data_IF_554432322547
#
_entry.id   IF_554432322547
#
_cell.length_a   1.000
_cell.length_b   1.000
_cell.length_c   1.000
_cell.angle_alpha   90.00
_cell.angle_beta   90.00
_cell.angle_gamma   90.00
#
_symmetry.space_group_name_H-M   'P 1'
#
loop_
_entity.id
_entity.type
_entity.pdbx_description
1 polymer ?
#
# COMPACT_ATOMS: atom_id res chain seq x y z
N UNK A 1 15.83 -9.44 -2.07
CA UNK A 1 15.18 -8.58 -1.19
C UNK A 1 15.94 -8.31 -0.10
N UNK A 2 16.58 -8.94 0.83
CA UNK A 2 17.35 -8.31 1.49
C UNK A 2 18.22 -7.34 1.93
N UNK A 3 19.03 -8.06 0.85
CA UNK A 3 20.32 -7.10 0.16
C UNK A 3 20.14 -5.68 -0.34
N UNK A 4 18.84 -5.77 -1.18
CA UNK A 4 18.32 -4.35 -0.97
C UNK A 4 17.81 -3.77 -0.38
N UNK A 5 16.75 -3.84 0.92
CA UNK A 5 16.55 -3.72 2.28
C UNK A 5 17.59 -3.18 2.84
N UNK A 6 19.40 -3.71 2.83
CA UNK A 6 20.29 -2.82 3.61
C UNK A 6 20.94 -1.61 3.05
N UNK A 7 20.82 -1.66 1.75
CA UNK A 7 21.28 -1.10 0.48
C UNK A 7 19.71 0.42 0.78
N UNK A 8 19.16 0.16 1.47
CA UNK A 8 18.05 1.14 1.34
C UNK A 8 18.13 1.97 2.80
N UNK A 9 18.60 1.28 3.79
CA UNK A 9 18.98 1.35 5.16
C UNK A 9 17.44 0.98 5.86
N UNK A 10 16.59 0.06 5.21
CA UNK A 10 15.65 -0.49 6.08
C UNK A 10 15.95 -1.16 6.74
N UNK A 11 16.52 -1.45 8.47
CA UNK A 11 17.40 -1.85 9.23
C UNK A 11 16.37 -2.78 10.49
N UNK A 12 14.96 -2.85 10.34
CA UNK A 12 13.94 -3.14 10.72
C UNK A 12 13.28 -4.07 9.84
N UNK A 13 13.98 -4.38 9.10
CA UNK A 13 13.10 -5.31 7.83
C UNK A 13 14.02 -6.54 7.26
N UNK A 14 13.36 -7.81 7.39
CA UNK A 14 13.92 -9.00 6.92
C UNK A 14 12.44 -9.87 6.40
N UNK A 15 12.71 -10.33 4.58
CA UNK A 15 11.99 -11.09 3.90
C UNK A 15 12.74 -12.30 3.91
N UNK A 16 11.85 -13.78 4.45
CA UNK A 16 11.88 -14.75 4.21
C UNK A 16 11.66 -15.20 2.74
N UNK A 17 10.37 -14.66 2.14
CA UNK A 17 9.93 -15.22 0.70
C UNK A 17 9.18 -13.68 0.11
N UNK A 18 9.40 -14.23 -1.28
CA UNK A 18 9.02 -12.73 -1.84
C UNK A 18 7.27 -12.34 -1.99
N UNK A 19 6.88 -13.34 -1.06
CA UNK A 19 4.89 -13.04 -1.51
C UNK A 19 4.43 -12.76 -0.35
N UNK A 20 4.93 -12.44 1.06
CA UNK A 20 4.61 -12.02 2.17
C UNK A 20 3.78 -13.00 3.27
N UNK A 21 3.65 -13.95 3.25
CA UNK A 21 3.09 -15.25 3.48
C UNK A 21 3.75 -15.37 5.33
N UNK A 22 3.40 -16.18 5.97
CA UNK A 22 4.42 -15.88 7.40
C UNK A 22 5.39 -16.58 7.47
N UNK A 23 6.26 -16.43 7.87
CA UNK A 23 7.72 -16.84 9.04
C UNK A 23 8.13 -16.03 9.90
N UNK A 24 8.34 -16.84 11.10
CA UNK A 24 9.34 -15.97 12.05
C UNK A 24 10.14 -14.94 12.08
N UNK A 25 10.78 -15.30 10.62
CA UNK A 25 11.88 -14.26 10.29
C UNK A 25 11.38 -13.33 9.21
N UNK A 26 10.42 -13.62 8.89
CA UNK A 26 9.34 -12.61 8.11
C UNK A 26 8.66 -11.12 8.63
N UNK A 27 9.74 -9.97 9.07
CA UNK A 27 8.99 -9.12 9.47
C UNK A 27 9.97 -7.66 8.97
N UNK A 28 9.19 -6.41 9.69
CA UNK A 28 9.39 -5.12 8.81
C UNK A 28 8.66 -4.32 9.95
N UNK A 29 8.75 -2.92 9.93
CA UNK A 29 8.33 -1.56 10.71
C UNK A 29 7.77 -0.81 9.71
N UNK A 30 6.52 0.12 10.80
CA UNK A 30 6.46 1.33 9.41
C UNK A 30 6.67 2.04 9.09
N UNK A 31 7.79 2.40 9.69
CA UNK A 31 8.67 3.43 8.86
C UNK A 31 10.03 2.83 7.87
N UNK A 32 9.94 1.31 7.96
CA UNK A 32 10.64 0.89 6.77
C UNK A 32 9.43 0.47 5.73
N UNK A 33 8.56 0.63 5.91
CA UNK A 33 7.57 0.27 4.96
C UNK A 33 7.17 1.97 4.26
N UNK A 34 7.07 3.23 4.91
CA UNK A 34 6.96 4.28 4.51
C UNK A 34 8.40 4.76 3.47
N UNK A 35 9.33 4.40 4.25
CA UNK A 35 10.47 4.91 3.46
C UNK A 35 10.65 3.82 2.05
N UNK A 36 10.45 2.94 1.79
CA UNK A 36 10.47 1.80 1.01
C UNK A 36 9.57 2.54 0.32
N UNK A 37 8.16 2.82 0.52
CA UNK A 37 7.41 3.28 -0.50
C UNK A 37 7.75 4.76 -1.40
N UNK A 38 8.23 5.59 0.02
CA UNK A 38 8.89 6.68 -0.78
C UNK A 38 9.91 6.25 -2.06
N UNK A 39 11.16 5.80 -1.42
CA UNK A 39 12.00 5.26 -3.29
C UNK A 39 11.13 4.74 -4.03
N UNK A 40 10.36 3.96 -3.51
CA UNK A 40 9.87 3.08 -4.92
C UNK A 40 9.19 4.09 -5.69
N UNK A 41 7.75 5.25 -5.11
CA UNK A 41 7.51 6.90 -5.92
C UNK A 41 8.75 7.22 -6.25
N UNK A 42 9.98 7.50 -6.53
CA UNK A 42 10.88 7.99 -6.89
C UNK A 42 11.10 7.44 -8.58
N UNK A 43 10.88 6.20 -8.73
CA UNK A 43 10.47 5.58 -9.75
C UNK A 43 9.49 5.85 -10.63
N UNK A 44 9.57 6.41 -12.15
CA UNK A 44 8.11 7.06 -12.44
C UNK A 44 7.19 5.82 -13.01
N UNK A 45 8.11 5.31 -13.80
CA UNK A 45 7.48 3.65 -14.01
C UNK A 45 6.85 3.11 -13.22
N UNK A 46 6.77 2.82 -11.81
CA UNK A 46 6.30 2.22 -10.52
C UNK A 46 5.28 3.30 -9.87
N UNK A 47 5.63 4.57 -10.18
CA UNK A 47 4.10 5.50 -9.66
C UNK A 47 3.08 5.31 -11.02
N UNK A 48 3.68 5.48 -12.28
CA UNK A 48 2.60 4.67 -13.34
C UNK A 48 1.47 3.44 -12.60
N UNK A 49 2.61 2.97 -12.19
CA UNK A 49 1.84 1.14 -12.38
C UNK A 49 1.28 1.36 -11.04
N UNK A 50 1.69 1.85 -10.12
CA UNK A 50 0.86 2.00 -8.30
C UNK A 50 -0.44 3.21 -8.38
N UNK A 51 -0.30 3.61 -9.51
CA UNK A 51 -1.83 4.55 -9.77
C UNK A 51 -2.93 3.59 -10.46
N UNK A 52 -2.13 2.86 -11.37
CA UNK A 52 -3.18 1.24 -12.31
C UNK A 52 -4.16 1.20 -11.48
N UNK A 53 -5.25 1.02 -10.85
CA UNK A 53 -6.43 0.63 -10.54
C UNK A 53 -6.97 -0.78 -11.50
N UNK A 54 -6.87 -0.86 -12.76
CA UNK A 54 -7.37 -1.20 -13.70
C UNK A 54 -6.46 -1.74 -14.97
N UNK A 55 -6.08 -3.06 -14.87
CA UNK A 55 -5.17 -3.59 -15.97
C UNK A 55 -5.84 -4.24 -16.78
N UNK A 56 -5.91 -4.23 -18.00
CA UNK A 56 -6.64 -5.00 -18.80
C UNK A 56 -4.93 -6.17 -19.42
N UNK A 57 -5.10 -7.21 -19.19
CA UNK A 57 -4.56 -8.29 -19.66
C UNK A 57 -4.77 -9.10 -21.27
N UNK A 58 -3.57 -9.34 -22.01
CA UNK A 58 -4.21 -10.26 -23.57
C UNK A 58 -4.72 -11.29 -23.54
N UNK A 59 -4.90 -12.45 -23.77
CA UNK A 59 -5.28 -13.78 -24.24
C UNK A 59 -3.27 -14.26 -24.21
N UNK A 60 -3.53 -15.40 -23.71
CA UNK A 60 -2.56 -16.19 -23.47
C UNK A 60 -2.73 -17.63 -24.40
N UNK A 61 -1.97 -18.34 -24.25
CA UNK A 61 -1.91 -19.83 -25.57
C UNK A 61 -2.89 -20.58 -24.67
N UNK A 62 -2.72 -20.16 -22.72
CA UNK A 62 -3.66 -20.95 -21.88
C UNK A 62 -5.19 -20.41 -21.33
N UNK A 63 -4.98 -18.92 -21.92
CA UNK A 63 -5.80 -18.42 -20.87
C UNK A 63 -6.68 -17.28 -21.59
N UNK A 64 -7.89 -17.19 -21.50
CA UNK A 64 -8.34 -15.72 -22.18
C UNK A 64 -7.97 -14.43 -21.82
N UNK A 65 -8.30 -13.19 -22.72
CA UNK A 65 -8.06 -11.96 -22.39
C UNK A 65 -8.97 -11.49 -21.01
N UNK A 66 -8.32 -10.99 -20.09
CA UNK A 66 -9.29 -10.49 -18.67
C UNK A 66 -8.78 -8.94 -18.14
N UNK A 67 -9.67 -8.51 -17.54
CA UNK A 67 -9.16 -6.92 -16.55
C UNK A 67 -8.90 -7.81 -15.63
N UNK A 68 -8.12 -7.39 -14.70
CA UNK A 68 -7.53 -7.03 -13.20
C UNK A 68 -8.06 -5.53 -12.72
N UNK A 69 -8.85 -6.05 -12.06
CA UNK A 69 -9.39 -4.80 -11.34
C UNK A 69 -9.00 -4.64 -9.54
N UNK A 70 -8.67 -3.76 -9.10
CA UNK A 70 -8.14 -3.97 -7.77
C UNK A 70 -9.58 -3.26 -6.62
N UNK A 71 -9.79 -4.07 -6.28
CA UNK A 71 -11.12 -4.22 -5.30
C UNK A 71 -11.06 -3.36 -3.70
N UNK A 72 -10.33 -2.37 -3.41
CA UNK A 72 -10.19 -1.91 -2.52
C UNK A 72 -10.72 -0.85 -2.35
N UNK A 73 -11.62 -0.62 -0.84
CA UNK A 73 -12.91 -0.01 -0.32
C UNK A 73 -12.74 1.39 -0.55
N UNK A 74 -11.17 1.72 0.02
CA UNK A 74 -10.37 3.00 -0.25
C UNK A 74 -10.52 3.50 -2.12
N UNK A 75 -10.81 2.45 -3.13
CA UNK A 75 -10.43 2.99 -4.52
C UNK A 75 -11.93 3.53 -4.82
N UNK A 76 -12.88 2.93 -3.89
CA UNK A 76 -14.53 2.60 -4.77
C UNK A 76 -15.32 3.70 -4.75
N UNK A 77 -15.52 4.88 -5.45
CA UNK A 77 -16.28 5.57 -5.28
C UNK A 77 -17.66 5.58 -4.83
N UNK A 78 -18.12 3.85 -4.64
CA UNK A 78 -19.50 3.68 -4.26
C UNK A 78 -19.38 2.92 -2.42
N UNK A 79 -18.15 3.28 -2.19
CA UNK A 79 -17.91 3.02 -0.64
C UNK A 79 -17.55 3.99 0.43
N UNK A 80 -18.14 3.76 1.49
CA UNK A 80 -18.08 4.91 2.46
C UNK A 80 -16.55 5.07 3.19
N UNK A 81 -16.16 4.04 2.49
CA UNK A 81 -14.19 4.30 3.18
C UNK A 81 -13.68 5.34 1.92
N UNK A 82 -14.37 5.39 0.69
CA UNK A 82 -14.06 5.88 -0.68
C UNK A 82 -12.94 7.16 0.14
N UNK A 83 -11.55 7.22 -0.61
CA UNK A 83 -10.86 8.64 -0.36
C UNK A 83 -10.48 9.41 -2.02
N UNK A 84 -10.93 10.15 -2.52
CA UNK A 84 -10.36 10.77 -3.79
C UNK A 84 -9.06 11.08 -3.87
N UNK A 85 -8.36 11.46 -2.71
CA UNK A 85 -6.50 12.09 -2.82
C UNK A 85 -6.17 10.76 -2.95
N UNK A 86 -6.34 9.57 -2.29
CA UNK A 86 -5.21 8.42 -2.19
C UNK A 86 -5.45 7.49 -3.79
N UNK A 87 -4.36 7.54 -4.05
CA UNK A 87 -3.97 7.48 -5.50
C UNK A 87 -3.46 5.93 -5.54
N UNK A 88 -2.86 5.39 -4.45
CA UNK A 88 -2.37 4.03 -5.00
C UNK A 88 -2.25 3.85 -3.06
N UNK A 89 -2.18 2.18 -3.49
CA UNK A 89 -1.68 1.40 -1.85
C UNK A 89 -1.44 0.04 -2.30
N UNK A 90 -1.52 -0.63 -1.00
CA UNK A 90 -1.16 -2.23 -1.03
C UNK A 90 -1.63 -2.70 0.39
N UNK A 91 -2.87 -3.67 0.82
CA UNK A 91 -2.72 -4.57 1.65
C UNK A 91 -2.22 -5.33 1.73
N UNK A 92 -2.60 -5.83 3.01
CA UNK A 92 -1.68 -7.14 3.58
C UNK A 92 -2.31 -7.82 5.13
N UNK A 93 -2.45 -9.12 5.16
CA UNK A 93 -3.71 -9.16 6.05
C UNK A 93 -2.69 -11.22 6.30
N UNK A 94 -2.13 -11.59 7.63
CA UNK A 94 -1.76 -12.85 8.13
C UNK A 94 -2.08 -12.86 9.14
N UNK A 95 -2.67 -13.96 10.11
CA UNK A 95 -2.85 -14.10 11.53
C UNK A 95 -1.92 -13.28 12.36
N UNK A 96 -0.32 -13.52 12.33
CA UNK A 96 0.21 -12.51 12.86
C UNK A 96 -0.02 -11.28 12.68
N UNK A 97 0.16 -11.05 11.39
CA UNK A 97 0.32 -8.97 11.17
C UNK A 97 -0.88 -8.49 11.34
N UNK A 98 -2.11 -9.11 11.24
CA UNK A 98 -3.46 -8.73 10.97
C UNK A 98 -4.00 -7.58 10.24
N UNK A 99 -4.84 -6.70 9.45
CA UNK A 99 -5.34 -6.28 8.46
C UNK A 99 -3.95 -4.91 8.22
N UNK A 100 -2.99 -4.62 7.03
CA UNK A 100 -2.40 -3.84 7.49
C UNK A 100 -2.84 -3.32 5.42
N UNK A 101 -2.26 -2.13 5.74
CA UNK A 101 -2.03 -1.08 4.47
C UNK A 101 -1.13 0.25 4.58
N UNK A 102 0.07 0.16 3.08
CA UNK A 102 0.69 1.15 3.27
C UNK A 102 -0.11 1.84 1.63
N UNK A 103 -0.11 3.21 2.12
CA UNK A 103 -0.56 3.83 0.97
C UNK A 103 -0.13 5.20 0.33
N UNK A 104 -0.27 5.62 -0.63
CA UNK A 104 -0.53 7.12 -0.79
C UNK A 104 -1.38 8.17 -1.17
N UNK A 105 -1.12 9.41 -0.38
CA UNK A 105 -2.46 10.05 -0.88
C UNK A 105 -1.69 11.49 -1.79
N UNK A 106 -2.37 12.48 -2.24
CA UNK A 106 -2.20 13.56 -2.75
C UNK A 106 -3.60 14.62 -2.64
N UNK A 107 -3.20 15.86 -1.89
CA UNK A 107 -3.76 17.24 -2.33
C UNK A 107 -3.33 18.21 -2.41
N UNK A 108 -3.77 19.25 -2.96
CA UNK A 108 -2.93 20.31 -3.22
C UNK A 108 -1.44 20.70 -3.37
N UNK A 109 -1.58 19.50 -4.13
CA UNK A 109 0.35 19.41 -4.53
C UNK A 109 0.84 18.97 -2.66
N UNK A 110 0.69 18.50 -2.36
CA UNK A 110 0.97 17.72 -0.61
C UNK A 110 1.33 16.17 -0.92
N UNK A 111 2.27 15.28 -1.43
CA UNK A 111 2.10 13.86 -0.75
C UNK A 111 2.18 13.42 0.04
N UNK A 112 1.46 12.78 0.79
CA UNK A 112 1.67 11.87 1.93
C UNK A 112 1.83 10.32 1.89
N UNK A 113 2.50 9.74 2.38
CA UNK A 113 2.03 8.13 2.50
C UNK A 113 1.80 7.86 3.94
N UNK A 114 0.80 7.27 4.04
CA UNK A 114 0.34 6.77 5.82
C UNK A 114 0.31 4.60 5.39
N UNK A 115 0.66 4.37 6.66
CA UNK A 115 1.17 3.37 6.84
C UNK A 115 0.65 2.54 8.79
N UNK A 116 -0.77 1.63 7.94
CA UNK A 116 -1.00 1.13 9.35
C UNK A 116 -1.02 -0.37 9.08
N UNK A 117 -0.55 -0.64 10.35
CA UNK A 117 -0.37 -2.32 10.84
C UNK A 117 -1.27 -2.60 11.81
N UNK A 118 -1.88 -4.18 11.65
CA UNK A 118 -2.72 -4.23 13.01
C UNK A 118 -3.89 -3.60 13.50
N UNK A 119 -4.60 -3.16 12.40
CA UNK A 119 -5.93 -2.50 12.45
C UNK A 119 -6.94 -3.38 13.01
N UNK A 120 -6.58 -4.40 13.86
CA UNK A 120 -7.61 -4.70 14.59
C UNK A 120 -8.10 -6.09 13.68
N UNK A 121 -9.62 -6.64 14.33
CA UNK A 121 -9.96 -8.02 13.99
C UNK A 121 -10.92 -7.74 12.43
N UNK A 122 -11.31 -6.29 12.43
CA UNK A 122 -12.04 -6.65 11.20
C UNK A 122 -11.29 -5.79 10.09
N UNK A 123 -11.69 -6.19 8.53
CA UNK A 123 -11.00 -5.65 7.51
C UNK A 123 -10.95 -4.18 7.42
N UNK A 124 -12.19 -3.50 7.45
CA UNK A 124 -12.43 -2.16 7.33
C UNK A 124 -11.73 -1.07 7.75
N UNK A 125 -11.27 -1.52 9.22
CA UNK A 125 -10.71 -0.85 9.98
C UNK A 125 -9.22 -0.25 9.22
N UNK A 126 -8.68 -0.99 8.62
CA UNK A 126 -7.44 -0.62 7.87
C UNK A 126 -7.86 1.29 7.36
N UNK A 127 -8.80 0.94 6.43
CA UNK A 127 -9.35 2.21 5.41
C UNK A 127 -9.85 3.25 6.29
N UNK A 128 -10.17 3.07 7.65
CA UNK A 128 -10.84 4.34 8.99
C UNK A 128 -9.22 4.74 9.34
N UNK A 129 -8.65 3.79 9.56
CA UNK A 129 -7.12 4.48 10.11
C UNK A 129 -6.32 4.94 9.13
N UNK A 130 -6.02 4.60 7.88
CA UNK A 130 -5.53 5.20 7.03
C UNK A 130 -5.85 6.09 6.54
N UNK A 131 -7.11 6.62 6.16
CA UNK A 131 -7.86 8.02 5.64
C UNK A 131 -7.44 8.82 6.91
N UNK A 132 -7.80 8.15 8.47
CA UNK A 132 -7.35 9.32 9.33
C UNK A 132 -6.11 10.18 9.61
N UNK A 133 -5.59 9.00 9.23
CA UNK A 133 -3.85 9.43 9.11
C UNK A 133 -3.32 10.54 7.49
N UNK A 134 -4.70 10.36 6.78
CA UNK A 134 -3.97 11.25 5.25
C UNK A 134 -4.78 12.72 5.91
N UNK A 135 -6.05 13.21 6.33
CA UNK A 135 -6.64 13.92 7.04
C UNK A 135 -5.99 14.99 7.90
N UNK A 136 -5.17 14.08 9.24
CA UNK A 136 -4.39 14.52 10.07
C UNK A 136 -3.37 15.23 9.43
N UNK A 137 -2.53 14.40 8.21
CA UNK A 137 -1.20 15.12 7.50
C UNK A 137 -1.32 16.16 6.71
N UNK A 138 -2.65 16.16 6.12
CA UNK A 138 -3.05 17.20 5.14
C UNK A 138 -3.59 18.35 6.19
N UNK A 139 -4.33 18.09 7.06
CA UNK A 139 -4.92 19.34 8.11
C UNK A 139 -3.44 20.04 8.59
N UNK A 140 -1.90 19.24 8.54
CA UNK A 140 -1.34 20.21 9.68
C UNK A 140 -0.39 20.33 8.34
N UNK A 141 -0.34 20.33 6.87
CA UNK A 141 0.17 20.68 5.68
C UNK A 141 -0.68 22.09 5.06
N UNK A 142 -1.94 22.03 6.14
CA UNK A 142 -2.87 23.62 5.41
C UNK A 142 -3.39 23.24 4.66
N UNK A 143 -3.74 21.89 3.52
CA UNK A 143 -4.59 21.68 2.53
C UNK A 143 -6.08 20.30 2.20
#
# INVERSE_FOLDING_TARGET
MNARARELGLNSTHYANPHGYHDDDHYTTAADMAELLRRALQNSAFEALFREHRHAMGATNVRAARVIECRYDIFNAASKYYDPDVFGGKTGFTSPAGYCFVGAAERGGVKLIAVVFDSGIQKFNRWTDAGRLFEYGFAVKGV
#
